data_IF_809688117331
#
_entry.id   IF_809688117331
#
_cell.length_a   1.000
_cell.length_b   1.000
_cell.length_c   1.000
_cell.angle_alpha   90.00
_cell.angle_beta   90.00
_cell.angle_gamma   90.00
#
_symmetry.space_group_name_H-M   'P 1'
#
loop_
_entity.id
_entity.type
_entity.pdbx_description
1 polymer ?
#
# COMPACT_ATOMS: atom_id res chain seq x y z
N UNK A 1 1.66 -3.02 17.71
CA UNK A 1 0.39 -2.20 17.89
C UNK A 1 0.13 -1.19 16.84
N UNK A 2 -0.90 -1.35 16.18
CA UNK A 2 -1.02 -0.59 14.78
C UNK A 2 -0.60 1.14 14.99
N UNK A 3 -0.46 2.06 13.98
CA UNK A 3 -0.49 3.29 13.93
C UNK A 3 -0.58 3.63 12.49
N UNK A 4 -1.03 4.89 12.50
CA UNK A 4 -0.77 5.74 11.17
C UNK A 4 0.42 5.71 10.49
N UNK A 5 0.33 5.27 8.95
CA UNK A 5 1.66 5.43 7.92
C UNK A 5 1.83 6.61 8.02
N UNK A 6 3.20 7.44 8.82
CA UNK A 6 3.51 8.82 8.74
C UNK A 6 3.31 9.49 6.92
N UNK A 7 3.33 10.47 6.69
CA UNK A 7 2.89 11.03 5.60
C UNK A 7 4.16 11.20 4.77
N UNK A 8 5.39 11.33 5.76
CA UNK A 8 6.79 11.22 4.84
C UNK A 8 7.25 10.15 4.10
N UNK A 9 6.73 8.88 5.23
CA UNK A 9 7.26 7.40 4.81
C UNK A 9 6.24 7.29 3.71
N UNK A 10 5.48 7.30 3.63
CA UNK A 10 4.04 7.00 2.54
C UNK A 10 4.52 7.71 1.17
N UNK A 11 5.38 8.79 1.43
CA UNK A 11 5.62 9.45 0.21
C UNK A 11 6.90 9.16 -0.26
N UNK A 12 7.42 8.89 0.81
CA UNK A 12 9.12 7.96 0.10
C UNK A 12 8.58 6.61 0.02
N UNK A 13 7.85 5.12 0.01
CA UNK A 13 7.67 4.80 -0.78
C UNK A 13 7.09 5.05 -2.14
N UNK A 14 6.11 5.77 -2.71
CA UNK A 14 5.52 5.76 -3.29
C UNK A 14 6.73 6.38 -4.33
N UNK A 15 7.47 7.25 -4.01
CA UNK A 15 8.30 7.63 -4.49
C UNK A 15 9.81 6.41 -5.25
N UNK A 16 9.73 5.63 -4.12
CA UNK A 16 10.64 4.59 -4.47
C UNK A 16 9.81 3.22 -5.78
N UNK A 17 8.75 3.53 -5.60
CA UNK A 17 7.49 2.97 -6.59
C UNK A 17 7.62 3.36 -7.81
N UNK A 18 7.31 4.87 -7.50
CA UNK A 18 7.72 4.95 -9.05
C UNK A 18 8.41 5.03 -10.04
N UNK A 19 10.14 4.91 -9.18
CA UNK A 19 10.86 4.60 -9.41
C UNK A 19 11.47 3.08 -10.31
N UNK A 20 10.27 2.33 -9.75
CA UNK A 20 10.77 1.01 -10.18
C UNK A 20 9.60 0.43 -11.42
N UNK A 21 8.58 1.22 -11.70
CA UNK A 21 7.81 0.85 -12.89
C UNK A 21 7.40 1.94 -13.55
N UNK A 22 6.65 1.74 -14.47
CA UNK A 22 6.09 2.68 -15.59
C UNK A 22 5.04 4.04 -15.17
N UNK A 23 5.21 5.45 -15.64
CA UNK A 23 4.58 6.01 -15.19
C UNK A 23 2.84 5.80 -15.61
N UNK A 24 2.47 4.96 -16.57
CA UNK A 24 1.48 4.48 -16.47
C UNK A 24 0.71 3.65 -15.81
N UNK A 25 1.70 2.36 -15.36
CA UNK A 25 1.84 1.95 -14.24
C UNK A 25 1.60 2.44 -12.37
N UNK A 26 2.55 3.70 -12.41
CA UNK A 26 2.40 4.05 -11.55
C UNK A 26 0.61 5.23 -11.24
N UNK A 27 0.09 5.56 -12.25
CA UNK A 27 -0.80 6.02 -12.46
C UNK A 27 -1.89 5.41 -12.41
N UNK A 28 -1.89 4.69 -12.90
CA UNK A 28 -3.35 3.27 -13.08
C UNK A 28 -3.19 2.46 -11.68
N UNK A 29 -2.29 1.78 -11.15
CA UNK A 29 -2.28 1.37 -9.75
C UNK A 29 -1.87 1.91 -8.58
N UNK A 30 -0.86 2.76 -8.70
CA UNK A 30 -0.30 3.12 -7.16
C UNK A 30 -0.83 4.33 -6.89
N UNK A 31 -0.73 5.60 -7.66
CA UNK A 31 -1.11 6.71 -7.34
C UNK A 31 -2.60 6.88 -6.34
N UNK A 32 -3.58 6.34 -6.83
CA UNK A 32 -4.88 5.79 -6.30
C UNK A 32 -5.20 5.63 -4.96
N UNK A 33 -4.09 4.42 -4.36
CA UNK A 33 -3.98 4.08 -3.04
C UNK A 33 -3.92 5.16 -1.92
N UNK A 34 -4.26 4.19 -1.31
CA UNK A 34 -4.39 5.23 0.32
C UNK A 34 -3.72 4.75 1.59
N UNK A 35 -2.74 4.74 1.88
CA UNK A 35 -2.11 4.49 3.57
C UNK A 35 -3.12 4.45 4.19
N UNK A 36 -2.88 3.33 5.15
CA UNK A 36 -3.80 3.07 6.55
C UNK A 36 -3.10 2.94 7.60
N UNK A 37 -2.59 1.78 7.81
CA UNK A 37 -1.69 1.39 8.91
C UNK A 37 -0.34 0.65 9.10
N UNK A 38 0.53 0.53 9.65
CA UNK A 38 1.64 -0.42 9.95
C UNK A 38 1.54 -1.00 11.17
N UNK A 39 1.83 -2.58 11.61
CA UNK A 39 1.80 -2.50 12.73
C UNK A 39 3.77 -2.94 12.74
N UNK A 40 4.22 -2.44 13.75
CA UNK A 40 5.76 -2.46 13.27
C UNK A 40 6.11 -4.09 14.24
N UNK A 41 5.13 -4.58 15.30
CA UNK A 41 5.29 -5.70 16.13
C UNK A 41 5.13 -6.84 14.93
N UNK A 42 4.10 -6.81 14.24
CA UNK A 42 3.49 -7.80 13.32
C UNK A 42 4.57 -8.27 12.04
N UNK A 43 4.72 -6.86 11.28
CA UNK A 43 5.51 -6.79 10.57
C UNK A 43 4.60 -6.56 9.23
N UNK A 44 3.53 -5.75 9.52
CA UNK A 44 2.48 -5.84 8.60
C UNK A 44 2.30 -4.14 8.41
N UNK A 45 2.05 -4.31 6.87
CA UNK A 45 1.11 -2.87 6.19
C UNK A 45 0.36 -2.76 5.55
N UNK A 46 -0.44 -2.00 5.88
CA UNK A 46 -2.07 -2.10 5.49
C UNK A 46 -2.24 -0.53 4.11
N UNK A 47 -2.47 -1.10 3.38
CA UNK A 47 -3.01 -0.01 1.83
C UNK A 47 -4.49 -0.52 1.75
N UNK A 48 -4.90 0.57 1.36
CA UNK A 48 -6.47 0.98 0.72
C UNK A 48 -6.64 1.31 -0.34
N UNK A 49 -7.26 1.06 -1.39
CA UNK A 49 -8.15 1.15 -3.03
C UNK A 49 -9.45 0.92 -2.71
N UNK A 50 -10.05 1.81 -3.48
CA UNK A 50 -11.98 2.35 -3.78
C UNK A 50 -12.16 1.10 -4.79
N UNK A 51 -11.05 0.12 -5.61
CA UNK A 51 -11.66 -0.43 -6.61
C UNK A 51 -11.06 -1.42 -6.17
N UNK A 52 -11.52 -2.57 -6.55
CA UNK A 52 -11.62 -4.30 -6.34
C UNK A 52 -10.37 -4.65 -7.27
N UNK A 53 -10.98 -3.97 -8.74
CA UNK A 53 -9.67 -4.71 -9.55
C UNK A 53 -8.33 -3.95 -9.28
N UNK A 54 -8.43 -2.96 -8.74
CA UNK A 54 -6.51 -2.28 -8.83
C UNK A 54 -6.23 -3.68 -7.29
N UNK A 55 -7.28 -3.80 -6.66
CA UNK A 55 -6.62 -4.47 -5.18
C UNK A 55 -6.22 -5.98 -5.98
N UNK A 56 -6.90 -6.53 -7.01
CA UNK A 56 -6.28 -7.95 -7.27
C UNK A 56 -5.21 -7.61 -8.14
N UNK A 57 -5.34 -6.76 -9.10
CA UNK A 57 -3.80 -6.45 -9.70
C UNK A 57 -2.76 -6.33 -9.11
N UNK A 58 -2.33 -5.77 -8.01
CA UNK A 58 -1.74 -5.62 -7.11
C UNK A 58 -0.61 -6.39 -6.20
N UNK A 59 -2.46 -7.01 -5.83
CA UNK A 59 -1.80 -8.40 -5.01
C UNK A 59 -1.06 -9.75 -5.89
N UNK A 60 -1.14 -9.98 -7.13
CA UNK A 60 -1.00 -10.48 -8.33
C UNK A 60 0.10 -9.95 -8.93
N UNK A 61 0.60 -8.84 -8.78
CA UNK A 61 2.04 -8.48 -9.73
C UNK A 61 2.69 -7.98 -8.93
N UNK A 62 2.03 -6.74 -8.14
CA UNK A 62 3.23 -5.50 -7.49
C UNK A 62 3.50 -5.25 -5.93
N UNK A 63 2.96 -7.13 -5.85
CA UNK A 63 3.43 -7.19 -4.29
C UNK A 63 4.84 -6.81 -4.24
N UNK A 64 5.79 -7.91 -4.73
CA UNK A 64 6.94 -7.77 -4.69
C UNK A 64 7.91 -6.31 -4.23
N UNK A 65 6.72 -5.06 -5.28
CA UNK A 65 7.57 -3.98 -5.71
C UNK A 65 7.05 -3.24 -4.02
N UNK A 66 6.14 -3.23 -3.83
CA UNK A 66 5.40 -3.14 -2.27
C UNK A 66 6.78 -3.34 -1.52
N UNK A 67 7.37 -4.50 -1.40
CA UNK A 67 7.84 -5.06 -0.35
C UNK A 67 9.01 -4.35 -0.05
N UNK A 68 9.73 -4.05 -1.50
CA UNK A 68 10.59 -3.48 -1.66
C UNK A 68 10.97 -2.50 -1.38
N UNK A 69 10.05 -1.22 -2.00
CA UNK A 69 10.05 0.39 -1.53
C UNK A 69 9.79 0.32 0.02
N UNK A 70 9.07 -0.87 0.92
CA UNK A 70 9.08 -0.68 2.29
C UNK A 70 9.93 -1.25 3.25
N UNK A 71 10.75 -1.93 2.66
CA UNK A 71 11.77 -2.32 3.19
C UNK A 71 13.07 -1.04 3.00
N UNK A 72 13.00 -0.71 1.65
CA UNK A 72 13.70 0.58 1.41
C UNK A 72 13.54 1.72 2.44
N UNK A 73 12.29 2.13 2.96
CA UNK A 73 12.11 3.16 3.83
C UNK A 73 11.95 2.57 5.36
N UNK A 74 11.21 1.65 5.65
CA UNK A 74 11.60 1.43 6.70
C UNK A 74 12.63 0.89 7.16
N UNK A 75 13.42 0.11 6.57
CA UNK A 75 14.62 -1.11 6.76
C UNK A 75 14.32 -2.07 7.20
N UNK A 76 13.23 -2.79 7.28
CA UNK A 76 12.24 -3.83 7.55
C UNK A 76 11.74 -4.45 6.48
N UNK A 77 11.72 -5.94 6.54
CA UNK A 77 10.51 -6.26 6.15
C UNK A 77 8.94 -6.48 6.24
N UNK A 78 8.08 -6.12 5.70
CA UNK A 78 6.98 -6.02 6.11
C UNK A 78 6.20 -7.08 5.09
N UNK A 79 4.90 -7.77 5.77
CA UNK A 79 3.86 -7.85 5.11
C UNK A 79 2.76 -7.24 4.39
N UNK A 80 2.91 -6.93 2.99
CA UNK A 80 2.17 -6.24 2.40
C UNK A 80 0.60 -6.29 2.42
N UNK A 81 -0.66 -5.89 2.90
CA UNK A 81 -1.81 -6.19 2.85
C UNK A 81 -2.62 -4.80 1.99
N UNK A 82 -3.49 -5.09 0.80
CA UNK A 82 -3.93 -4.53 0.56
C UNK A 82 -5.42 -4.66 0.52
N UNK A 83 -6.49 -3.83 0.92
CA UNK A 83 -7.73 -3.26 1.36
C UNK A 83 -8.54 -2.85 0.74
N UNK A 84 -9.75 -3.11 0.35
CA UNK A 84 -10.76 -2.73 -0.28
C UNK A 84 -11.73 -1.83 0.73
N UNK A 85 -11.33 -0.03 0.21
CA UNK A 85 -12.12 0.88 0.91
C UNK A 85 -13.38 0.75 1.14
N UNK A 86 -13.97 0.91 -0.15
CA UNK A 86 -15.33 0.55 -0.57
C UNK A 86 -15.95 0.00 0.12
N UNK A 87 -15.09 -1.58 0.41
CA UNK A 87 -16.12 -2.83 1.30
C UNK A 87 -16.34 -2.53 2.40
N UNK A 88 -14.90 -1.78 3.07
CA UNK A 88 -14.29 -1.08 4.44
C UNK A 88 -16.18 -0.39 4.82
N UNK A 89 -16.49 1.15 3.91
CA UNK A 89 -17.33 1.85 4.09
C UNK A 89 -18.53 1.36 4.37
N UNK A 90 -18.58 0.20 3.69
CA UNK A 90 -20.11 -0.55 3.22
C UNK A 90 -20.19 -1.28 5.48
N UNK A 91 -19.51 -2.02 5.22
CA UNK A 91 -19.55 -2.52 7.10
C UNK A 91 -19.69 -0.89 8.07
N UNK A 92 -18.70 0.05 7.72
CA UNK A 92 -18.93 1.40 8.72
C UNK A 92 -20.47 1.99 9.12
N UNK A 93 -20.66 1.63 7.87
CA UNK A 93 -22.20 2.36 7.65
C UNK A 93 -23.53 1.43 8.29
N UNK A 94 -23.50 0.07 8.15
CA UNK A 94 -23.75 -0.91 8.72
C UNK A 94 -24.11 -0.42 10.55
#
# INVERSE_FOLDING_TARGET
MRKKIEEKKWRDILSDISENVTEVSYRSWFAPLVPMEIDEDAAVIYFATSKKQIMEVLEMRYIPVFERAVESVYHKKYKIVVKNKTESSIFTDC
#
